data_IF_832854917586
#
_entry.id   IF_832854917586
#
_cell.length_a   1.000
_cell.length_b   1.000
_cell.length_c   1.000
_cell.angle_alpha   90.00
_cell.angle_beta   90.00
_cell.angle_gamma   90.00
#
_symmetry.space_group_name_H-M   'P 1'
#
loop_
_entity.id
_entity.type
_entity.pdbx_description
1 polymer ?
#
# COMPACT_ATOMS: atom_id res chain seq x y z
N UNK A 1 -6.45 -0.65 26.05
CA UNK A 1 -6.49 0.37 25.50
C UNK A 1 -5.19 0.37 24.39
N UNK A 2 -5.59 -0.12 22.99
CA UNK A 2 -4.81 -0.46 22.00
C UNK A 2 -3.60 0.99 21.49
N UNK A 3 -2.46 0.66 21.44
CA UNK A 3 -1.49 1.53 20.92
C UNK A 3 -1.29 2.00 19.76
N UNK A 4 -2.07 3.17 19.48
CA UNK A 4 -2.01 4.06 17.92
C UNK A 4 -0.61 3.35 16.92
N UNK A 5 0.15 3.20 17.50
CA UNK A 5 1.89 3.57 17.51
C UNK A 5 1.92 1.72 16.78
N UNK A 6 1.89 1.00 17.78
CA UNK A 6 2.04 -0.32 17.58
C UNK A 6 1.02 -0.89 16.49
N UNK A 7 -0.41 -0.35 16.16
CA UNK A 7 -0.75 -0.78 15.60
C UNK A 7 -0.31 -0.30 13.60
N UNK A 8 0.19 1.53 13.79
CA UNK A 8 0.59 1.45 12.44
C UNK A 8 2.10 0.93 12.24
N UNK A 9 2.51 0.81 13.52
CA UNK A 9 4.20 -0.09 12.81
C UNK A 9 3.89 -1.34 12.25
N UNK A 10 2.92 -2.06 12.69
CA UNK A 10 2.17 -3.34 11.99
C UNK A 10 1.58 -3.36 10.70
N UNK A 11 0.88 -1.85 10.94
CA UNK A 11 0.49 -2.09 8.88
C UNK A 11 1.61 -1.44 7.79
N UNK A 12 2.76 -0.93 8.69
CA UNK A 12 4.45 -0.59 7.86
C UNK A 12 4.61 -1.76 7.63
N UNK A 13 4.86 -2.33 8.43
CA UNK A 13 5.63 -4.47 8.19
C UNK A 13 5.15 -4.60 7.18
N UNK A 14 3.73 -4.81 7.08
CA UNK A 14 3.14 -5.63 6.50
C UNK A 14 2.70 -5.28 4.73
N UNK A 15 2.53 -3.85 5.05
CA UNK A 15 2.56 -2.95 3.34
C UNK A 15 3.82 -3.30 3.04
N UNK A 16 5.30 -3.04 3.35
CA UNK A 16 6.68 -3.37 3.07
C UNK A 16 7.27 -4.95 2.94
N UNK A 17 6.29 -5.75 3.49
CA UNK A 17 6.62 -7.45 3.17
C UNK A 17 6.05 -7.28 1.86
N UNK A 18 4.42 -6.88 1.85
CA UNK A 18 3.64 -7.22 0.55
C UNK A 18 4.46 -6.54 -0.69
N UNK A 19 5.18 -5.21 -0.45
CA UNK A 19 5.81 -4.29 -1.33
C UNK A 19 6.91 -5.25 -2.35
N UNK A 20 7.85 -5.60 -0.77
CA UNK A 20 9.08 -6.60 -1.36
C UNK A 20 8.71 -7.73 -2.71
N UNK A 21 7.13 -8.59 -1.39
CA UNK A 21 6.90 -9.46 -2.37
C UNK A 21 6.44 -9.35 -3.97
N UNK A 22 5.57 -8.07 -3.96
CA UNK A 22 4.98 -7.93 -5.36
C UNK A 22 6.20 -7.68 -6.30
N UNK A 23 7.08 -6.81 -6.02
CA UNK A 23 8.33 -6.32 -6.45
C UNK A 23 9.36 -7.72 -7.09
N UNK A 24 9.14 -8.55 -6.42
CA UNK A 24 10.32 -9.84 -6.74
C UNK A 24 8.93 -10.54 -7.97
N UNK A 25 8.01 -10.67 -7.40
CA UNK A 25 6.53 -11.13 -8.70
C UNK A 25 6.87 -10.40 -10.08
N UNK A 26 6.97 -9.67 -10.05
CA UNK A 26 7.41 -8.79 -11.25
C UNK A 26 8.53 -8.16 -11.87
N UNK A 27 9.60 -9.02 -10.51
CA UNK A 27 11.06 -9.30 -11.89
C UNK A 27 10.76 -10.80 -12.24
N UNK A 28 10.22 -11.63 -11.44
CA UNK A 28 9.96 -13.02 -12.00
C UNK A 28 9.50 -13.10 -13.81
N UNK A 29 8.23 -12.58 -13.10
CA UNK A 29 7.54 -12.46 -15.03
C UNK A 29 8.22 -11.64 -15.64
N UNK A 30 8.95 -10.48 -15.71
CA UNK A 30 10.29 -10.01 -16.55
C UNK A 30 11.01 -10.84 -17.54
N UNK A 31 12.14 -11.45 -15.92
CA UNK A 31 12.82 -12.43 -16.77
C UNK A 31 12.06 -13.46 -16.93
N UNK A 32 11.28 -14.22 -17.34
CA UNK A 32 10.60 -15.46 -17.54
C UNK A 32 10.15 -14.68 -18.85
N UNK A 33 9.79 -13.59 -19.39
CA UNK A 33 9.79 -12.85 -20.43
C UNK A 33 10.87 -13.01 -21.43
N UNK A 34 11.99 -12.32 -21.02
CA UNK A 34 13.34 -12.12 -21.15
C UNK A 34 13.96 -13.54 -21.88
N UNK A 35 13.86 -15.08 -21.06
CA UNK A 35 13.77 -16.26 -21.58
C UNK A 35 12.79 -16.95 -22.83
N UNK A 36 11.99 -16.69 -22.80
CA UNK A 36 10.61 -16.80 -23.51
C UNK A 36 10.55 -15.89 -24.90
N UNK A 37 11.23 -14.66 -24.90
CA UNK A 37 11.56 -13.77 -25.73
C UNK A 37 13.17 -14.02 -26.88
N UNK A 38 13.48 -15.09 -26.25
CA UNK A 38 15.32 -15.82 -26.90
C UNK A 38 14.76 -16.90 -27.93
N UNK A 39 13.20 -17.63 -27.84
CA UNK A 39 13.04 -17.79 -29.16
C UNK A 39 12.17 -17.58 -29.89
N UNK A 40 12.44 -17.18 -30.99
CA UNK A 40 11.82 -16.10 -31.77
C UNK A 40 10.18 -16.62 -32.22
N UNK A 41 9.35 -15.64 -32.28
CA UNK A 41 8.50 -15.94 -32.81
C UNK A 41 6.88 -16.51 -32.67
N UNK A 42 6.23 -15.48 -31.94
CA UNK A 42 4.91 -15.77 -31.53
C UNK A 42 4.68 -16.54 -30.23
N UNK A 43 4.37 -15.72 -29.14
CA UNK A 43 3.73 -15.06 -27.96
C UNK A 43 2.53 -15.18 -28.13
N UNK A 44 1.61 -16.03 -27.77
CA UNK A 44 0.18 -15.71 -27.24
C UNK A 44 -0.20 -15.63 -26.12
N UNK A 45 0.52 -15.50 -24.98
CA UNK A 45 0.63 -15.11 -24.13
C UNK A 45 0.99 -13.48 -23.55
N UNK A 46 1.42 -12.91 -24.46
CA UNK A 46 1.81 -11.86 -24.45
C UNK A 46 0.33 -10.86 -23.56
N UNK A 47 -0.50 -11.05 -24.03
CA UNK A 47 -1.35 -10.43 -23.57
C UNK A 47 -2.05 -10.56 -21.68
N UNK A 48 -1.85 -11.64 -21.42
CA UNK A 48 -1.85 -12.50 -20.41
C UNK A 48 -1.01 -11.92 -19.56
N UNK A 49 0.14 -11.89 -19.87
CA UNK A 49 1.12 -11.17 -19.10
C UNK A 49 1.26 -9.82 -18.85
N UNK A 50 1.13 -9.05 -19.87
CA UNK A 50 0.81 -7.66 -19.83
C UNK A 50 -0.08 -7.18 -18.86
N UNK A 51 -1.56 -8.08 -19.00
CA UNK A 51 -3.16 -7.91 -17.30
C UNK A 51 -2.06 -8.55 -16.23
N UNK A 52 -1.28 -9.58 -15.95
CA UNK A 52 -0.37 -10.01 -15.02
C UNK A 52 0.34 -8.49 -14.58
N UNK A 53 1.10 -8.19 -15.30
CA UNK A 53 1.60 -7.31 -15.01
C UNK A 53 1.20 -5.80 -14.30
N UNK A 54 0.18 -5.73 -15.43
CA UNK A 54 -0.69 -4.60 -14.80
C UNK A 54 -1.25 -4.64 -13.37
N UNK A 55 -1.70 -5.74 -13.08
CA UNK A 55 -2.47 -6.25 -11.69
C UNK A 55 -1.36 -6.06 -10.70
N UNK A 56 -0.04 -6.51 -11.19
CA UNK A 56 1.19 -6.57 -9.70
C UNK A 56 1.23 -4.80 -9.98
N UNK A 57 1.38 -4.47 -10.65
CA UNK A 57 1.92 -2.95 -10.36
C UNK A 57 0.95 -2.23 -9.63
N UNK A 58 -0.56 -2.34 -9.90
CA UNK A 58 -1.50 -1.57 -8.90
C UNK A 58 -1.06 -1.93 -7.76
N UNK A 59 -1.56 -3.15 -7.31
CA UNK A 59 -0.63 -3.59 -6.05
C UNK A 59 -0.09 -3.09 -5.61
N UNK A 60 1.52 -2.96 -6.12
CA UNK A 60 2.94 -2.39 -5.73
C UNK A 60 2.43 -0.80 -5.56
N UNK A 61 1.51 -0.11 -6.11
CA UNK A 61 1.40 1.34 -6.00
C UNK A 61 0.19 1.37 -4.83
N UNK A 62 -0.43 0.78 -4.77
CA UNK A 62 -1.21 0.50 -3.15
C UNK A 62 -0.82 0.40 -1.98
N UNK A 63 0.32 -0.65 -2.41
CA UNK A 63 1.43 -0.89 -0.84
C UNK A 63 1.81 0.62 -0.98
N UNK A 64 2.83 1.22 -1.74
CA UNK A 64 3.63 2.26 -1.06
C UNK A 64 2.66 3.38 -0.77
N UNK A 65 1.53 3.77 -1.62
CA UNK A 65 0.24 4.96 -1.18
C UNK A 65 0.24 4.33 0.41
N UNK A 66 -0.34 3.50 0.52
CA UNK A 66 -0.42 2.93 2.44
C UNK A 66 1.25 2.92 3.48
N UNK A 67 1.79 2.76 2.87
CA UNK A 67 3.06 2.89 3.50
C UNK A 67 3.36 4.90 3.85
N UNK A 68 3.26 5.48 3.11
CA UNK A 68 2.76 7.41 3.20
C UNK A 68 1.72 7.58 4.37
N UNK A 69 0.99 7.14 3.84
CA UNK A 69 -0.19 7.08 5.18
C UNK A 69 0.22 6.85 5.85
N UNK A 70 0.35 5.80 6.74
CA UNK A 70 0.81 5.33 7.27
C UNK A 70 2.29 6.62 8.41
N UNK A 71 3.16 6.11 7.15
CA UNK A 71 4.30 7.16 7.72
C UNK A 71 3.91 8.17 8.12
N UNK A 72 2.57 9.51 7.69
CA UNK A 72 2.16 10.24 7.52
C UNK A 72 1.14 10.71 9.24
N UNK A 73 0.55 9.53 9.64
CA UNK A 73 -0.06 9.04 10.86
C UNK A 73 0.94 9.12 12.02
N UNK A 74 2.23 8.28 11.36
CA UNK A 74 3.04 8.35 12.43
C UNK A 74 3.34 10.05 13.00
N UNK A 75 3.70 10.68 11.80
CA UNK A 75 4.16 11.89 12.32
C UNK A 75 3.03 12.82 13.04
N UNK A 76 1.86 12.65 12.63
CA UNK A 76 0.56 13.47 13.37
C UNK A 76 0.79 12.45 14.99
N UNK A 77 1.27 11.31 14.99
CA UNK A 77 1.23 11.25 16.89
C UNK A 77 3.03 11.37 17.18
N UNK A 78 3.66 11.89 16.50
CA UNK A 78 5.08 12.87 16.73
C UNK A 78 4.36 13.71 17.46
N UNK A 79 3.59 14.70 16.35
CA UNK A 79 3.45 16.47 16.28
C UNK A 79 1.91 16.10 17.38
N UNK A 80 1.56 15.24 18.12
CA UNK A 80 0.02 15.57 18.98
C UNK A 80 -1.40 15.95 18.17
N UNK A 81 -1.03 15.55 17.27
CA UNK A 81 -2.18 15.82 16.14
C UNK A 81 -2.91 14.41 15.27
N UNK A 82 -2.25 13.30 16.14
CA UNK A 82 -3.27 12.01 15.69
C UNK A 82 -5.13 11.95 16.37
N UNK A 83 -5.42 11.42 15.12
CA UNK A 83 -6.96 11.39 15.59
C UNK A 83 -7.86 12.89 15.15
N UNK A 84 -7.04 13.82 14.56
CA UNK A 84 -7.71 14.83 14.12
C UNK A 84 -7.75 15.06 12.67
N UNK A 85 -8.82 15.50 12.13
CA UNK A 85 -9.29 15.54 10.38
C UNK A 85 -8.40 16.45 10.08
N UNK A 86 -7.40 16.14 9.00
CA UNK A 86 -6.84 17.50 8.26
C UNK A 86 -7.06 18.33 7.16
N UNK A 87 -8.74 17.96 7.44
CA UNK A 87 -9.47 18.87 6.32
C UNK A 87 -10.48 19.87 7.03
N UNK A 88 -11.33 18.99 8.30
CA UNK A 88 -12.07 19.97 8.87
C UNK A 88 -11.97 20.42 10.25
N UNK A 89 -11.08 19.32 10.95
CA UNK A 89 -10.23 19.77 12.29
C UNK A 89 -10.94 18.84 13.50
N UNK A 90 -12.25 18.17 12.86
CA UNK A 90 -12.88 17.21 13.63
C UNK A 90 -11.81 16.07 14.20
N UNK A 91 -12.38 15.70 15.62
CA UNK A 91 -11.85 14.43 15.77
C UNK A 91 -12.52 13.31 14.99
N UNK A 92 -11.92 12.43 14.44
CA UNK A 92 -11.64 11.51 14.12
C UNK A 92 -12.27 10.07 14.74
N UNK A 93 -13.36 9.64 14.41
CA UNK A 93 -14.29 8.38 15.66
C UNK A 93 -13.29 7.24 15.90
N UNK A 94 -13.20 6.85 16.76
CA UNK A 94 -11.89 6.30 17.21
C UNK A 94 -12.48 4.48 17.18
N UNK A 95 -13.87 4.43 16.84
CA UNK A 95 -13.87 3.22 15.71
C UNK A 95 -13.42 3.29 14.10
N UNK A 96 -12.97 4.19 13.76
CA UNK A 96 -12.72 4.08 12.57
C UNK A 96 -10.99 4.01 12.61
N UNK A 97 -10.39 4.80 13.91
CA UNK A 97 -8.94 4.78 13.77
C UNK A 97 -8.48 3.13 14.29
N UNK A 98 -9.59 2.18 15.15
CA UNK A 98 -9.52 1.06 15.23
C UNK A 98 -9.29 0.19 13.72
N UNK A 99 -10.42 0.60 12.90
CA UNK A 99 -10.77 -0.14 11.68
C UNK A 99 -9.65 0.34 10.70
N UNK A 100 -8.90 1.84 10.61
CA UNK A 100 -8.03 2.05 9.65
C UNK A 100 -6.99 3.09 10.58
N UNK A 101 -6.35 2.83 11.30
CA UNK A 101 -5.41 3.42 11.73
C UNK A 101 -4.73 4.72 11.57
N UNK A 102 -4.39 5.11 10.27
CA UNK A 102 -3.66 5.58 9.02
C UNK A 102 -4.62 6.73 8.67
N UNK A 103 -5.85 6.47 9.19
CA UNK A 103 -7.07 7.64 8.63
C UNK A 103 -6.51 8.95 8.83
N UNK A 104 -6.40 9.79 7.75
CA UNK A 104 -6.38 11.65 7.86
C UNK A 104 -7.55 12.38 8.15
N UNK A 105 -9.07 11.54 7.61
CA UNK A 105 -10.07 12.49 7.67
C UNK A 105 -11.11 11.95 8.32
N UNK A 106 -11.84 12.62 8.93
CA UNK A 106 -13.33 12.28 9.64
C UNK A 106 -14.24 10.96 8.48
N UNK A 107 -15.26 10.69 8.75
CA UNK A 107 -16.46 10.07 7.83
C UNK A 107 -16.55 11.25 7.20
N UNK A 108 -17.49 12.03 7.20
CA UNK A 108 -17.71 13.61 6.18
C UNK A 108 -16.75 13.60 5.07
N UNK A 109 -15.26 13.70 5.33
CA UNK A 109 -13.97 14.21 4.79
C UNK A 109 -13.47 12.84 3.99
N UNK A 110 -13.64 11.45 4.46
CA UNK A 110 -13.16 10.61 3.85
C UNK A 110 -13.53 9.93 2.38
#
# INVERSE_FOLDING_TARGET
MDDPRAALDTERDRNERLLADVERSMRDVSDARQDANSDDEHDPEGATLAWERGSLGAVRDAARQRIEQVDAALARLEAGTYGTCTVGGEPIPAARLAAVPWAATCVAHA
#
